data_IF_466237093511
#
_entry.id   IF_466237093511
#
_cell.length_a   1.000
_cell.length_b   1.000
_cell.length_c   1.000
_cell.angle_alpha   90.00
_cell.angle_beta   90.00
_cell.angle_gamma   90.00
#
_symmetry.space_group_name_H-M   'P 1'
#
loop_
_entity.id
_entity.type
_entity.pdbx_description
1 polymer ?
#
# COMPACT_ATOMS: atom_id res chain seq x y z
N UNK A 1 29.60 17.22 11.67
CA UNK A 1 28.31 16.16 11.98
C UNK A 1 27.07 17.71 12.00
N UNK A 2 26.63 17.62 10.47
CA UNK A 2 25.76 18.33 10.57
C UNK A 2 24.50 17.87 11.05
N UNK A 3 23.78 18.32 11.89
CA UNK A 3 21.97 17.48 12.20
C UNK A 3 21.32 17.93 10.87
N UNK A 4 21.11 16.97 10.62
CA UNK A 4 20.49 16.58 8.92
C UNK A 4 19.12 16.16 9.31
N UNK A 5 18.07 16.39 10.72
CA UNK A 5 17.11 16.79 11.04
C UNK A 5 15.83 17.89 10.12
N UNK A 6 15.97 17.72 9.16
CA UNK A 6 14.87 18.98 8.58
C UNK A 6 13.79 17.69 8.42
N UNK A 7 12.71 18.45 9.10
CA UNK A 7 11.66 17.92 8.88
C UNK A 7 11.02 17.53 7.55
N UNK A 8 10.94 16.34 7.17
CA UNK A 8 10.47 15.71 5.72
C UNK A 8 9.61 15.64 5.53
N UNK A 9 9.23 17.22 4.81
CA UNK A 9 7.62 17.61 4.64
C UNK A 9 7.14 16.41 3.49
N UNK A 10 6.59 15.00 3.39
CA UNK A 10 6.24 14.06 2.26
C UNK A 10 5.37 14.97 1.69
N UNK A 11 4.76 15.73 1.76
CA UNK A 11 3.84 16.29 1.19
C UNK A 11 3.49 17.68 1.74
N UNK A 12 3.22 18.98 1.05
CA UNK A 12 2.77 20.03 1.81
C UNK A 12 1.33 19.71 2.55
N UNK A 13 1.03 20.40 3.32
CA UNK A 13 -0.35 20.10 4.22
C UNK A 13 -1.67 20.78 3.18
N UNK A 14 -1.21 21.46 2.34
CA UNK A 14 -2.75 21.70 1.07
C UNK A 14 -2.69 20.46 0.51
N UNK A 15 -1.77 19.72 0.27
CA UNK A 15 -1.69 18.75 -0.60
C UNK A 15 -2.02 17.29 0.05
N UNK A 16 -2.40 17.21 0.74
CA UNK A 16 -2.79 15.50 2.15
C UNK A 16 -3.91 15.96 1.50
N UNK A 17 -4.30 14.38 1.24
CA UNK A 17 -5.99 14.03 0.94
C UNK A 17 -6.45 13.69 2.61
N UNK A 18 -7.28 14.44 2.63
CA UNK A 18 -7.98 14.06 4.31
C UNK A 18 -8.77 12.98 4.41
N UNK A 19 -8.38 11.87 4.90
CA UNK A 19 -9.36 10.66 5.36
C UNK A 19 -10.46 10.37 5.32
N UNK A 20 -10.85 9.78 4.39
CA UNK A 20 -12.72 9.76 4.44
C UNK A 20 -13.41 8.45 5.11
N UNK A 21 -13.97 8.37 5.75
CA UNK A 21 -14.54 7.34 6.49
C UNK A 21 -15.69 6.82 5.77
N UNK A 22 -16.00 5.51 4.97
CA UNK A 22 -17.10 5.12 4.71
C UNK A 22 -17.70 4.25 5.16
N UNK A 23 -19.01 4.11 5.82
CA UNK A 23 -19.87 3.09 6.86
C UNK A 23 -21.80 3.17 6.29
N UNK A 24 -21.75 2.51 5.63
CA UNK A 24 -21.00 0.81 5.26
C UNK A 24 -20.11 1.24 4.00
N UNK A 25 -19.10 0.39 4.21
CA UNK A 25 -18.39 0.68 2.61
C UNK A 25 -18.94 -0.20 1.31
N UNK A 26 -19.94 -0.93 1.83
CA UNK A 26 -20.48 -2.00 0.73
C UNK A 26 -22.32 -2.17 1.19
N UNK A 27 -23.38 -1.66 -0.19
CA UNK A 27 -24.93 -2.49 0.43
C UNK A 27 -24.68 -3.16 0.89
N UNK A 28 -23.80 -4.16 -0.20
CA UNK A 28 -23.90 -6.17 -0.27
C UNK A 28 -22.93 -6.31 0.41
N UNK A 29 -22.71 -6.62 2.02
CA UNK A 29 -21.33 -7.28 2.57
C UNK A 29 -21.48 -8.53 2.06
N UNK A 30 -22.40 -9.37 2.43
CA UNK A 30 -22.06 -10.78 1.76
C UNK A 30 -21.84 -11.29 0.62
N UNK A 31 -22.24 -10.42 -0.05
CA UNK A 31 -21.84 -10.91 -1.96
C UNK A 31 -20.19 -10.80 -2.13
N UNK A 32 -19.45 -9.71 -1.07
CA UNK A 32 -17.94 -9.70 -1.16
C UNK A 32 -17.84 -10.52 -0.03
N UNK A 33 -17.94 -10.87 0.92
CA UNK A 33 -17.70 -12.18 1.68
C UNK A 33 -17.74 -13.85 1.09
N UNK A 34 -18.56 -13.51 0.37
CA UNK A 34 -18.78 -14.87 -0.86
C UNK A 34 -18.10 -15.23 -2.30
N UNK A 35 -17.41 -13.76 -2.30
CA UNK A 35 -16.31 -13.58 -4.05
C UNK A 35 -15.13 -13.94 -3.23
N UNK A 36 -14.95 -13.34 -1.82
CA UNK A 36 -13.88 -13.85 -0.89
C UNK A 36 -13.29 -15.36 -0.65
N UNK A 37 -14.65 -16.23 -0.55
CA UNK A 37 -14.75 -17.44 -0.29
C UNK A 37 -14.14 -18.01 -1.85
N UNK A 38 -15.41 -18.12 -2.68
CA UNK A 38 -14.68 -17.87 -4.34
C UNK A 38 -13.62 -18.14 -4.79
N UNK A 39 -12.93 -16.96 -4.25
CA UNK A 39 -11.73 -16.77 -4.87
C UNK A 39 -10.71 -17.59 -4.22
N UNK A 40 -10.99 -18.46 -3.13
CA UNK A 40 -10.34 -18.99 -2.74
C UNK A 40 -9.58 -20.97 -4.02
N UNK A 41 -8.28 -21.28 -3.61
CA UNK A 41 -7.19 -20.82 -3.08
C UNK A 41 -6.47 -19.38 -2.97
N UNK A 42 -5.91 -18.94 -1.90
CA UNK A 42 -5.06 -17.95 -1.86
C UNK A 42 -3.79 -17.83 -1.61
N UNK A 43 -2.51 -17.43 -2.49
CA UNK A 43 -0.91 -17.17 -2.27
C UNK A 43 -0.71 -16.52 -1.35
N UNK A 44 0.48 -16.38 -0.53
CA UNK A 44 1.20 -15.82 0.38
C UNK A 44 1.78 -14.65 0.08
N UNK A 45 1.37 -12.68 0.04
CA UNK A 45 1.58 -12.06 -0.70
C UNK A 45 2.90 -11.77 -0.95
N UNK A 46 3.61 -12.40 -0.05
CA UNK A 46 5.07 -12.01 -0.49
C UNK A 46 5.62 -12.92 -2.12
N UNK A 47 4.32 -14.02 -2.14
CA UNK A 47 4.91 -14.60 -3.56
C UNK A 47 4.02 -13.43 -5.02
N UNK A 48 2.77 -13.53 -4.10
CA UNK A 48 2.20 -12.40 -5.49
C UNK A 48 3.29 -11.15 -5.59
N UNK A 49 3.82 -11.01 -4.56
CA UNK A 49 4.80 -9.09 -4.55
C UNK A 49 6.09 -9.94 -5.72
N UNK A 50 6.22 -11.65 -5.76
CA UNK A 50 7.88 -11.41 -6.01
C UNK A 50 8.90 -11.45 -5.11
N UNK A 51 8.44 -10.83 -3.89
CA UNK A 51 9.68 -10.75 -3.00
C UNK A 51 10.67 -11.66 -2.70
N UNK A 52 11.76 -11.23 -2.39
CA UNK A 52 13.31 -11.97 -1.93
C UNK A 52 12.37 -13.01 -0.84
N UNK A 53 12.77 -13.67 -0.77
CA UNK A 53 12.92 -14.98 0.17
C UNK A 53 13.96 -14.63 1.03
N UNK A 54 12.80 -13.90 2.86
CA UNK A 54 13.99 -14.26 4.23
C UNK A 54 13.82 -14.72 4.97
N UNK A 55 12.90 -15.90 4.92
CA UNK A 55 12.53 -17.12 5.77
C UNK A 55 11.18 -16.14 7.16
N UNK A 56 11.01 -14.92 6.68
CA UNK A 56 10.33 -14.05 8.00
C UNK A 56 8.96 -13.97 6.77
N UNK A 57 8.71 -14.63 6.48
CA UNK A 57 7.24 -14.74 5.90
C UNK A 57 5.83 -14.75 7.07
N UNK A 58 4.96 -13.97 6.82
CA UNK A 58 4.09 -13.83 7.62
C UNK A 58 2.56 -14.57 6.74
N UNK A 59 1.57 -14.95 7.81
CA UNK A 59 0.24 -15.50 7.25
C UNK A 59 -0.61 -14.53 6.81
N UNK A 60 0.02 -13.49 5.61
CA UNK A 60 -0.78 -12.50 4.83
C UNK A 60 -1.02 -13.63 3.44
N UNK A 61 -2.23 -13.56 3.12
CA UNK A 61 -2.95 -13.77 1.75
C UNK A 61 -3.15 -12.67 0.85
N UNK A 62 -3.03 -13.06 -0.59
CA UNK A 62 -3.98 -11.90 -1.28
C UNK A 62 -3.76 -12.96 -2.84
N UNK A 63 -5.12 -12.25 -3.48
CA UNK A 63 -5.38 -12.05 -4.39
C UNK A 63 -5.77 -10.84 -5.02
N UNK A 64 -5.16 -10.21 -6.87
CA UNK A 64 -5.60 -9.70 -7.72
C UNK A 64 -6.83 -9.95 -7.95
N UNK A 65 -7.99 -8.61 -7.73
CA UNK A 65 -8.95 -8.94 -8.81
C UNK A 65 -9.15 -8.01 -9.97
N UNK A 66 -8.24 -6.93 -9.99
CA UNK A 66 -7.84 -5.98 -10.60
C UNK A 66 -6.46 -5.34 -11.14
N UNK A 67 -6.18 -5.01 -12.18
CA UNK A 67 -4.94 -4.40 -11.90
C UNK A 67 -4.24 -3.56 -13.35
N UNK A 68 -3.95 -2.61 -13.69
CA UNK A 68 -3.85 -1.75 -14.56
C UNK A 68 -4.71 -1.06 -15.24
N UNK A 69 -5.97 -0.91 -14.29
CA UNK A 69 -7.17 -0.28 -15.18
C UNK A 69 -8.40 -1.83 -15.49
N UNK A 70 -8.21 -2.99 -15.62
CA UNK A 70 -8.39 -4.13 -15.94
C UNK A 70 -8.85 -5.23 -14.74
N UNK A 71 -9.96 -5.48 -14.83
CA UNK A 71 -10.79 -6.39 -14.21
C UNK A 71 -10.17 -7.70 -14.35
N UNK A 72 -10.02 -8.51 -13.79
CA UNK A 72 -9.05 -10.10 -13.85
C UNK A 72 -10.60 -10.76 -13.31
N UNK A 73 -10.79 -10.87 -11.81
CA UNK A 73 -12.27 -11.85 -11.64
C UNK A 73 -13.27 -10.90 -12.02
N UNK A 74 -13.99 -10.91 -12.81
CA UNK A 74 -15.43 -10.65 -13.53
C UNK A 74 -16.35 -10.49 -12.60
N UNK A 75 -16.61 -11.38 -11.20
CA UNK A 75 -17.46 -11.37 -10.15
C UNK A 75 -16.78 -10.24 -9.29
N UNK A 76 -15.86 -9.68 -9.70
CA UNK A 76 -15.57 -8.35 -8.65
C UNK A 76 -16.05 -6.75 -9.20
N UNK A 77 -16.53 -6.79 -10.10
CA UNK A 77 -16.69 -5.47 -11.01
C UNK A 77 -17.36 -4.24 -10.48
N UNK A 78 -18.47 -5.40 -9.52
CA UNK A 78 -19.17 -4.06 -8.95
C UNK A 78 -18.10 -3.42 -7.79
N UNK A 79 -17.36 -4.29 -7.01
CA UNK A 79 -16.22 -3.56 -6.34
C UNK A 79 -15.35 -2.65 -6.76
N UNK A 80 -14.72 -2.68 -8.27
CA UNK A 80 -14.11 -2.36 -8.72
C UNK A 80 -15.00 -0.64 -9.41
N UNK A 81 -15.92 -0.51 -9.45
CA UNK A 81 -16.49 0.81 -10.01
C UNK A 81 -17.72 0.92 -8.62
N UNK A 82 -17.11 0.80 -7.52
CA UNK A 82 -17.82 0.96 -6.87
C UNK A 82 -18.15 2.41 -6.70
N UNK A 83 -19.36 3.17 -6.49
CA UNK A 83 -19.79 4.31 -6.52
C UNK A 83 -18.86 5.10 -5.20
N UNK A 84 -19.59 4.46 -4.18
CA UNK A 84 -19.52 4.69 -2.60
C UNK A 84 -18.08 5.08 -2.21
N UNK A 85 -16.88 4.03 -3.59
CA UNK A 85 -15.39 4.27 -2.95
C UNK A 85 -15.14 5.54 -3.89
N UNK A 86 -15.44 5.46 -5.42
CA UNK A 86 -15.82 6.55 -6.47
C UNK A 86 -16.09 8.20 -5.32
N UNK A 87 -17.09 8.09 -4.80
CA UNK A 87 -17.49 9.29 -4.34
C UNK A 87 -16.65 9.57 -2.95
N UNK A 88 -16.57 8.56 -2.32
CA UNK A 88 -15.16 8.77 -1.15
C UNK A 88 -14.02 9.51 -1.34
N UNK A 89 -13.33 9.08 -2.40
CA UNK A 89 -12.51 9.27 -3.24
C UNK A 89 -12.43 10.71 -4.12
N UNK A 90 -13.24 11.56 -4.75
CA UNK A 90 -13.72 12.97 -5.15
C UNK A 90 -13.43 13.64 -3.40
N UNK A 91 -14.52 13.04 -3.17
CA UNK A 91 -14.28 14.02 -1.25
C UNK A 91 -13.08 14.13 -0.77
N UNK A 92 -12.34 12.73 -0.36
CA UNK A 92 -11.14 12.71 0.28
C UNK A 92 -9.63 13.95 -0.78
N UNK A 93 -9.72 13.84 -2.15
CA UNK A 93 -8.77 14.22 -2.95
C UNK A 93 -9.26 15.85 -3.60
N UNK A 94 -10.51 15.98 -3.59
CA UNK A 94 -10.93 17.42 -4.26
C UNK A 94 -11.14 17.11 -5.50
N UNK A 95 -10.89 15.64 -5.88
CA UNK A 95 -10.81 15.40 -7.30
C UNK A 95 -12.49 15.37 -7.85
N UNK A 96 -12.29 15.61 -9.30
CA UNK A 96 -13.47 15.48 -9.97
C UNK A 96 -13.27 14.49 -11.18
N UNK A 97 -12.14 13.60 -11.00
CA UNK A 97 -12.17 12.46 -12.55
C UNK A 97 -11.30 11.68 -11.37
N UNK A 98 -12.14 10.12 -11.16
CA UNK A 98 -11.52 9.11 -10.69
C UNK A 98 -11.38 8.14 -11.30
N UNK A 99 -10.38 7.51 -11.64
CA UNK A 99 -9.67 6.22 -12.71
C UNK A 99 -9.70 5.15 -12.02
N UNK A 100 -10.15 3.80 -11.90
CA UNK A 100 -10.35 2.69 -11.14
C UNK A 100 -9.13 2.07 -12.23
N UNK A 101 -7.75 1.56 -10.67
CA UNK A 101 -6.57 1.23 -11.30
C UNK A 101 -6.47 -0.62 -10.53
N UNK A 102 -6.51 -0.55 -9.75
CA UNK A 102 -6.90 -2.17 -8.93
C UNK A 102 -7.59 -2.27 -8.12
N UNK A 103 -7.80 -3.51 -7.60
CA UNK A 103 -8.20 -4.12 -6.77
C UNK A 103 -8.09 -5.43 -6.56
N UNK A 104 -7.79 -5.56 -4.81
CA UNK A 104 -7.38 -6.76 -4.20
C UNK A 104 -8.07 -7.26 -2.94
N UNK A 105 -8.02 -8.23 -3.01
CA UNK A 105 -8.60 -8.66 -1.31
C UNK A 105 -6.79 -9.25 -0.67
N UNK A 106 -6.74 -8.99 0.72
CA UNK A 106 -5.96 -9.25 1.48
C UNK A 106 -7.42 -10.44 2.81
N UNK A 107 -6.23 -11.70 3.29
CA UNK A 107 -6.73 -12.39 3.95
C UNK A 107 -5.75 -12.83 5.36
N UNK A 108 -5.76 -12.45 6.45
CA UNK A 108 -4.86 -12.22 7.80
C UNK A 108 -5.21 -13.33 8.27
N UNK A 109 -4.48 -14.25 9.21
CA UNK A 109 -4.54 -15.32 10.26
C UNK A 109 -4.05 -14.30 11.44
N UNK A 110 -4.01 -15.03 12.34
CA UNK A 110 -3.50 -14.30 13.37
C UNK A 110 -1.72 -13.95 13.55
N UNK A 111 -1.41 -12.82 13.40
CA UNK A 111 -0.06 -12.69 12.76
C UNK A 111 0.55 -10.95 13.68
N UNK A 112 1.73 -11.19 13.70
CA UNK A 112 2.33 -9.62 14.21
C UNK A 112 2.08 -8.57 13.48
N UNK A 113 1.87 -7.42 13.93
CA UNK A 113 2.37 -6.02 13.27
C UNK A 113 2.91 -6.12 12.30
N UNK A 114 2.57 -5.32 11.31
CA UNK A 114 3.25 -5.45 10.05
C UNK A 114 4.23 -3.92 10.53
N UNK A 115 5.31 -3.44 9.83
CA UNK A 115 6.41 -1.98 9.65
C UNK A 115 5.52 -1.07 9.29
N UNK A 116 5.13 0.12 9.70
CA UNK A 116 4.73 1.48 9.29
C UNK A 116 5.63 1.57 7.79
N UNK A 117 4.90 2.16 6.97
CA UNK A 117 5.44 2.00 5.48
C UNK A 117 4.15 3.26 4.97
N UNK A 118 4.89 3.62 3.67
CA UNK A 118 3.87 3.93 2.36
C UNK A 118 4.02 3.25 1.53
N UNK A 119 2.83 3.57 0.81
CA UNK A 119 2.61 2.43 -0.78
C UNK A 119 3.49 2.99 -1.70
N UNK A 120 3.68 2.48 -2.71
CA UNK A 120 4.34 2.70 -3.73
C UNK A 120 3.92 3.96 -4.20
N UNK A 121 4.53 5.34 -4.72
CA UNK A 121 4.13 6.20 -5.69
C UNK A 121 4.07 6.01 -6.87
N UNK A 122 3.06 6.66 -7.56
CA UNK A 122 3.16 7.17 -9.00
C UNK A 122 3.64 8.55 -9.06
N UNK A 123 4.32 8.57 -10.41
CA UNK A 123 4.80 9.59 -11.77
C UNK A 123 4.82 9.65 -12.40
N UNK A 124 4.24 10.48 -13.34
CA UNK A 124 4.16 11.13 -14.63
C UNK A 124 5.37 10.42 -15.45
N UNK A 125 5.45 9.78 -16.21
CA UNK A 125 6.96 9.02 -17.05
C UNK A 125 7.22 8.17 -16.15
N UNK A 126 7.10 7.93 -15.08
CA UNK A 126 7.94 7.00 -13.57
C UNK A 126 7.81 5.54 -13.93
N UNK A 127 6.74 4.93 -14.71
CA UNK A 127 6.55 3.42 -14.85
C UNK A 127 7.54 2.51 -14.97
N UNK A 128 8.15 2.93 -15.59
CA UNK A 128 9.67 1.96 -15.91
C UNK A 128 10.69 1.86 -15.24
N UNK A 129 10.57 2.95 -13.85
CA UNK A 129 11.73 3.09 -12.86
C UNK A 129 12.02 2.41 -11.89
N UNK A 130 13.08 1.90 -11.13
CA UNK A 130 13.32 1.10 -10.44
C UNK A 130 12.35 1.50 -9.02
N UNK A 131 11.99 0.75 -8.41
CA UNK A 131 11.57 0.89 -6.77
C UNK A 131 12.19 1.53 -6.16
N UNK A 132 13.62 1.56 -5.49
CA UNK A 132 14.28 2.70 -4.66
C UNK A 132 14.33 3.81 -5.30
N UNK A 133 14.21 4.25 -6.95
CA UNK A 133 14.34 5.71 -7.31
C UNK A 133 12.68 5.96 -6.70
N UNK A 134 11.91 5.28 -7.15
CA UNK A 134 10.61 6.01 -6.74
C UNK A 134 10.09 6.42 -5.38
N UNK A 135 10.48 5.36 -4.80
CA UNK A 135 10.88 5.80 -3.32
C UNK A 135 11.15 7.10 -3.06
N UNK A 136 12.54 7.09 -3.41
CA UNK A 136 13.12 8.11 -2.98
C UNK A 136 12.86 9.47 -3.58
N UNK A 137 12.39 9.28 -4.58
CA UNK A 137 11.45 10.67 -5.45
C UNK A 137 10.81 10.98 -4.14
N UNK A 138 9.48 10.45 -3.42
CA UNK A 138 8.32 10.45 -3.27
C UNK A 138 8.65 10.99 -1.61
N UNK A 139 9.97 10.32 -1.05
CA UNK A 139 10.42 10.49 0.05
C UNK A 139 11.57 12.09 0.10
N UNK A 140 11.70 12.54 -0.88
CA UNK A 140 12.47 13.69 -0.93
C UNK A 140 11.58 14.88 -1.66
N UNK A 141 10.07 14.66 -1.54
CA UNK A 141 9.16 15.69 -1.85
C UNK A 141 9.55 16.73 -2.79
N UNK A 142 10.84 16.32 -3.76
CA UNK A 142 10.90 17.15 -4.86
C UNK A 142 10.34 16.69 -6.39
N UNK A 143 9.70 15.97 -6.18
CA UNK A 143 9.07 15.46 -7.71
C UNK A 143 7.69 15.74 -7.08
N UNK A 144 6.71 16.73 -6.41
CA UNK A 144 5.56 16.68 -5.93
C UNK A 144 4.60 16.77 -7.38
N UNK A 145 5.39 17.92 -8.68
CA UNK A 145 4.41 18.27 -9.30
C UNK A 145 4.20 17.26 -10.48
N UNK A 146 5.15 16.17 -10.59
CA UNK A 146 4.89 14.98 -10.80
C UNK A 146 4.48 13.48 -10.55
N UNK A 147 3.47 13.30 -9.10
CA UNK A 147 3.06 12.39 -8.41
C UNK A 147 0.95 12.74 -9.06
N UNK A 148 0.99 11.81 -10.03
CA UNK A 148 -0.06 10.94 -10.08
C UNK A 148 -0.50 10.52 -8.37
N UNK A 149 -1.30 11.36 -8.04
CA UNK A 149 -2.48 10.98 -6.89
C UNK A 149 -3.38 9.75 -7.09
N UNK A 150 -3.06 9.25 -6.02
CA UNK A 150 -4.19 7.72 -5.87
C UNK A 150 -4.58 7.51 -4.63
N UNK A 151 -6.03 7.36 -4.60
CA UNK A 151 -6.71 7.16 -3.66
C UNK A 151 -6.80 5.75 -3.29
N UNK A 152 -6.77 5.13 -2.03
CA UNK A 152 -6.68 4.01 -1.45
C UNK A 152 -7.39 3.94 -1.01
N UNK A 153 -8.47 2.96 -1.08
CA UNK A 153 -9.93 3.03 -0.33
C UNK A 153 -9.77 1.04 0.68
N UNK A 154 -9.25 1.41 1.84
CA UNK A 154 -9.73 -0.47 2.35
C UNK A 154 -10.89 -0.15 3.37
N UNK A 155 -11.51 -1.69 2.97
CA UNK A 155 -12.51 -2.01 3.97
C UNK A 155 -12.21 -3.18 4.64
N UNK A 156 -12.79 -3.40 5.53
CA UNK A 156 -12.41 -4.92 6.52
C UNK A 156 -14.18 -5.14 6.79
N UNK A 157 -13.80 -7.16 7.47
CA UNK A 157 -14.39 -7.67 7.79
C UNK A 157 -13.75 -8.33 8.98
N UNK A 158 -13.95 -8.03 10.14
CA UNK A 158 -13.78 -8.30 11.03
C UNK A 158 -13.75 -8.19 12.38
N UNK A 159 -14.35 -9.75 13.25
CA UNK A 159 -14.59 -9.32 14.64
C UNK A 159 -13.67 -9.66 15.90
N UNK A 160 -13.11 -10.38 15.48
CA UNK A 160 -11.46 -10.64 16.61
C UNK A 160 -11.22 -9.58 16.86
N UNK A 161 -9.53 -9.54 17.68
CA UNK A 161 -9.45 -8.32 18.37
C UNK A 161 -8.24 -8.28 17.76
N UNK A 162 -7.64 -6.81 17.71
CA UNK A 162 -6.15 -6.28 17.08
C UNK A 162 -6.54 -5.92 15.73
N UNK A 163 -5.85 -5.96 14.75
CA UNK A 163 -5.66 -6.40 13.18
C UNK A 163 -6.42 -4.55 12.91
N UNK A 164 -5.66 -3.53 14.13
CA UNK A 164 -6.09 -2.36 13.76
C UNK A 164 -5.93 -1.40 12.27
N UNK A 165 -5.91 -0.63 12.43
CA UNK A 165 -5.21 -0.06 10.62
C UNK A 165 -5.04 1.77 11.06
N UNK A 166 -3.43 1.20 11.73
CA UNK A 166 -2.81 2.45 12.44
C UNK A 166 -2.75 3.29 11.23
N UNK A 167 -2.47 4.66 11.77
CA UNK A 167 -1.83 5.95 10.19
C UNK A 167 -1.59 7.00 11.22
N UNK A 168 -0.93 7.83 10.22
CA UNK A 168 -0.03 9.00 10.93
C UNK A 168 -0.23 9.81 9.59
N UNK A 169 -1.37 10.91 9.70
CA UNK A 169 -2.28 12.06 8.58
C UNK A 169 -0.77 12.95 8.79
N UNK A 170 -0.54 13.55 9.61
CA UNK A 170 0.75 14.23 10.55
C UNK A 170 1.94 14.22 10.06
N UNK A 171 2.04 12.86 9.35
CA UNK A 171 3.75 12.78 8.96
C UNK A 171 4.40 11.86 10.20
N UNK A 172 5.06 11.10 10.32
CA UNK A 172 5.81 9.81 11.33
C UNK A 172 5.65 10.19 12.59
N UNK A 173 6.35 11.54 13.21
CA UNK A 173 6.27 11.89 14.01
C UNK A 173 5.03 12.73 14.33
N UNK A 174 3.94 12.83 13.91
CA UNK A 174 2.68 13.43 14.11
C UNK A 174 1.83 11.98 15.34
N UNK A 175 0.87 12.46 15.49
CA UNK A 175 -0.28 11.96 16.55
C UNK A 175 -0.47 10.25 15.79
N UNK A 176 -0.31 9.48 15.91
CA UNK A 176 -1.06 8.00 15.43
C UNK A 176 -2.76 7.85 15.65
N UNK A 177 -3.44 7.69 14.46
CA UNK A 177 -4.75 7.48 14.54
C UNK A 177 -4.73 6.30 13.72
N UNK A 178 -6.21 5.52 14.66
CA UNK A 178 -6.29 3.83 14.42
C UNK A 178 -7.93 3.94 13.89
N UNK A 179 -8.31 2.87 12.59
CA UNK A 179 -9.57 2.47 12.53
C UNK A 179 -9.67 1.12 13.23
N UNK A 180 -9.77 1.28 14.55
CA UNK A 180 -9.91 0.06 15.31
C UNK A 180 -10.64 -0.82 15.34
N UNK A 181 -10.38 -2.73 15.67
CA UNK A 181 -11.33 -3.71 15.47
C UNK A 181 -11.93 -3.72 16.84
N UNK A 182 -13.16 -4.14 16.89
CA UNK A 182 -13.67 -5.01 15.68
C UNK A 182 -14.04 -4.09 14.54
N UNK A 183 -14.12 -4.35 12.99
CA UNK A 183 -14.63 -3.50 11.98
C UNK A 183 -15.11 -4.33 11.11
N UNK A 184 -16.16 -4.11 10.89
CA UNK A 184 -17.41 -4.72 9.72
C UNK A 184 -17.82 -4.00 8.82
N UNK A 185 -18.19 -4.35 7.74
CA UNK A 185 -18.36 -3.68 6.40
C UNK A 185 -18.24 -1.85 6.53
N UNK A 186 -16.72 -1.39 7.07
CA UNK A 186 -16.28 0.55 7.10
C UNK A 186 -15.55 -0.22 6.18
N UNK A 187 -14.88 1.15 5.62
CA UNK A 187 -14.06 1.35 4.40
C UNK A 187 -13.14 2.53 4.82
N UNK A 188 -12.44 2.92 4.86
CA UNK A 188 -11.13 4.73 4.72
C UNK A 188 -10.76 4.75 3.42
N UNK A 189 -11.32 5.72 3.11
CA UNK A 189 -10.43 6.60 1.95
C UNK A 189 -9.12 7.29 2.59
N UNK A 190 -8.17 6.94 1.82
CA UNK A 190 -6.83 7.60 2.25
C UNK A 190 -5.89 8.16 0.82
N UNK A 191 -4.42 8.86 1.00
CA UNK A 191 -3.43 9.29 -0.13
C UNK A 191 -2.48 7.98 0.75
N UNK A 192 -2.46 6.79 0.46
CA UNK A 192 -1.53 5.91 1.36
C UNK A 192 -0.35 6.00 0.67
N UNK A 193 -0.04 6.40 0.11
CA UNK A 193 1.65 6.93 -0.86
C UNK A 193 2.29 7.91 -0.45
N UNK A 194 1.34 8.35 0.58
CA UNK A 194 2.09 9.66 1.49
C UNK A 194 1.96 9.97 2.67
N UNK A 195 0.70 8.82 3.08
CA UNK A 195 0.38 8.81 4.51
C UNK A 195 0.77 7.47 5.18
N UNK A 196 1.58 7.39 6.53
CA UNK A 196 1.94 6.38 6.97
C UNK A 196 1.06 5.75 7.47
N UNK A 197 1.32 4.19 7.46
CA UNK A 197 0.42 3.68 7.97
C UNK A 197 1.23 2.15 8.16
N UNK A 198 0.37 1.28 8.93
CA UNK A 198 0.03 -0.29 9.24
C UNK A 198 -1.04 -0.74 9.63
N UNK A 199 -0.90 -2.39 9.11
CA UNK A 199 -1.95 -3.30 9.96
C UNK A 199 -1.08 -3.64 11.49
N UNK A 200 -2.01 -3.57 12.52
CA UNK A 200 -1.37 -4.01 13.62
C UNK A 200 -1.78 -5.22 13.94
N UNK A 201 -1.44 -5.95 14.83
CA UNK A 201 -0.77 -7.48 15.54
C UNK A 201 -2.55 -8.07 15.24
N UNK A 202 -2.35 -8.81 14.85
CA UNK A 202 -4.03 -9.67 14.45
C UNK A 202 -4.27 -10.74 15.54
N UNK A 203 -5.55 -10.85 16.56
CA UNK A 203 -5.43 -11.97 17.17
C UNK A 203 -4.20 -11.92 18.50
N UNK A 204 -4.70 -12.58 19.68
CA UNK A 204 -3.84 -13.14 20.55
C UNK A 204 -2.14 -13.01 20.29
N UNK A 205 -1.26 -12.68 20.81
CA UNK A 205 0.29 -13.14 20.55
C UNK A 205 0.13 -14.74 20.30
N UNK A 206 -0.18 -15.60 21.41
CA UNK A 206 -0.28 -16.77 21.47
C UNK A 206 -0.47 -17.42 20.46
N UNK A 207 -1.48 -17.10 19.33
CA UNK A 207 -1.84 -17.54 18.35
C UNK A 207 -1.16 -17.11 17.14
N UNK A 208 -0.09 -16.56 17.08
CA UNK A 208 0.66 -15.82 16.07
C UNK A 208 1.65 -17.31 15.17
N UNK A 209 2.29 -17.51 14.10
CA UNK A 209 2.83 -18.33 13.57
C UNK A 209 3.86 -17.88 14.01
N UNK A 210 5.06 -18.17 14.01
CA UNK A 210 6.27 -18.00 14.30
C UNK A 210 7.14 -18.20 12.71
N UNK A 211 7.77 -16.87 12.24
CA UNK A 211 8.28 -16.42 11.31
C UNK A 211 8.93 -17.99 10.87
N UNK A 212 8.88 -18.47 9.60
CA UNK A 212 9.23 -19.79 8.91
C UNK A 212 8.31 -20.86 9.39
N UNK A 213 7.42 -20.41 9.85
CA UNK A 213 6.52 -21.70 10.64
C UNK A 213 5.97 -22.16 8.85
N UNK A 214 5.54 -21.17 8.13
CA UNK A 214 4.76 -21.56 6.44
C UNK A 214 5.42 -21.97 5.61
N UNK A 215 5.94 -22.50 4.59
CA UNK A 215 6.62 -22.48 3.40
C UNK A 215 5.74 -21.28 2.06
N UNK A 216 6.41 -20.65 1.79
CA UNK A 216 6.18 -20.06 0.51
C UNK A 216 4.92 -20.26 -0.43
N UNK A 217 5.10 -21.70 -0.46
CA UNK A 217 3.79 -22.38 -1.65
C UNK A 217 2.44 -22.72 -0.31
N UNK A 218 2.73 -22.11 0.52
CA UNK A 218 1.38 -22.35 2.18
C UNK A 218 -0.07 -21.35 0.64
N UNK A 219 -0.87 -21.89 1.22
CA UNK A 219 -2.18 -21.78 0.49
C UNK A 219 -3.54 -21.50 1.76
N UNK A 220 -4.12 -20.45 1.04
CA UNK A 220 -5.29 -20.74 2.17
C UNK A 220 -6.60 -20.54 1.40
N UNK A 221 -6.52 -21.86 2.45
CA UNK A 221 -8.48 -22.27 1.30
C UNK A 221 -9.48 -21.86 2.41
N UNK A 222 -10.50 -21.72 1.73
CA UNK A 222 -12.03 -21.61 2.36
C UNK A 222 -12.49 -22.70 3.04
N UNK A 223 -12.92 -22.69 3.94
CA UNK A 223 -14.07 -24.31 4.07
C UNK A 223 -15.29 -24.32 3.41
N UNK A 224 -15.58 -25.60 3.17
CA UNK A 224 -16.48 -26.08 2.26
C UNK A 224 -18.21 -26.43 3.39
N UNK A 225 -17.73 -26.31 4.71
CA UNK A 225 -18.81 -26.64 5.88
C UNK A 225 -19.12 -25.68 6.60
N UNK A 226 -18.53 -24.46 6.41
CA UNK A 226 -18.91 -23.36 6.81
C UNK A 226 -18.11 -22.13 6.73
N UNK A 227 -18.06 -20.75 7.32
CA UNK A 227 -17.26 -19.88 7.02
C UNK A 227 -15.85 -19.14 7.70
N UNK A 228 -15.09 -20.12 8.03
CA UNK A 228 -14.12 -20.72 8.35
C UNK A 228 -12.82 -20.59 7.06
N UNK A 229 -11.65 -20.84 7.43
CA UNK A 229 -10.42 -20.70 6.64
C UNK A 229 -8.97 -21.85 7.08
N UNK A 230 -8.62 -22.22 6.08
CA UNK A 230 -7.80 -23.39 6.52
C UNK A 230 -6.44 -22.86 5.51
N UNK A 231 -5.28 -22.82 6.16
CA UNK A 231 -3.46 -22.88 5.81
C UNK A 231 -3.62 -23.96 5.49
N UNK A 232 -3.01 -24.13 4.23
CA UNK A 232 -2.42 -25.89 3.68
C UNK A 232 -1.03 -25.67 3.43
N UNK A 233 -0.21 -26.43 3.93
CA UNK A 233 0.93 -26.27 3.27
C UNK A 233 1.75 -27.33 3.14
N UNK A 234 1.79 -28.51 2.20
CA UNK A 234 2.06 -29.79 2.23
C UNK A 234 1.22 -30.80 2.87
N UNK A 235 1.80 -31.29 3.71
CA UNK A 235 0.27 -31.98 4.70
C UNK A 235 0.02 -31.37 6.16
N UNK A 236 0.80 -30.09 6.05
CA UNK A 236 0.25 -29.63 7.44
C UNK A 236 -0.65 -28.69 6.65
N UNK A 237 -1.44 -28.64 7.93
CA UNK A 237 -2.82 -27.94 7.77
C UNK A 237 -3.21 -27.24 9.61
N UNK A 238 -4.13 -25.84 9.04
CA UNK A 238 -4.43 -24.91 10.30
C UNK A 238 -5.34 -24.47 10.15
N UNK A 239 -6.43 -24.42 10.99
CA UNK A 239 -7.56 -24.25 11.35
C UNK A 239 -7.58 -22.82 11.94
N UNK A 240 -8.83 -21.94 11.31
CA UNK A 240 -9.09 -20.70 11.65
C UNK A 240 -10.91 -20.38 11.71
N UNK A 241 -11.41 -19.88 12.54
CA UNK A 241 -13.01 -19.27 12.30
C UNK A 241 -12.87 -18.50 11.90
N UNK A 242 -14.10 -17.92 11.38
CA UNK A 242 -14.48 -16.52 10.55
C UNK A 242 -14.23 -15.46 11.92
N UNK A 243 -13.96 -15.70 12.99
CA UNK A 243 -13.78 -14.70 13.87
C UNK A 243 -12.20 -14.45 13.98
N UNK A 244 -11.21 -15.44 13.58
CA UNK A 244 -10.27 -15.39 13.66
C UNK A 244 -9.23 -14.71 12.56
N UNK A 245 -10.08 -14.66 11.35
CA UNK A 245 -9.71 -14.16 9.89
C UNK A 245 -9.92 -13.08 9.85
N UNK A 246 -9.12 -11.80 9.46
CA UNK A 246 -9.49 -10.80 9.19
C UNK A 246 -9.00 -10.85 7.25
N UNK A 247 -10.35 -10.19 6.80
CA UNK A 247 -10.61 -9.83 5.30
C UNK A 247 -10.76 -8.49 5.39
N UNK A 248 -9.86 -7.89 4.27
CA UNK A 248 -9.90 -7.04 3.62
C UNK A 248 -9.64 -6.63 2.38
N UNK A 249 -10.43 -5.68 1.69
CA UNK A 249 -10.37 -5.03 0.04
C UNK A 249 -9.86 -3.77 0.04
N UNK A 250 -8.72 -3.97 -0.43
CA UNK A 250 -7.89 -2.47 -1.42
C UNK A 250 -8.20 -2.90 -2.33
N UNK A 251 -9.08 -1.22 -2.54
CA UNK A 251 -9.02 -0.92 -3.98
C UNK A 251 -8.39 0.40 -4.56
N UNK A 252 -7.61 0.87 -5.54
CA UNK A 252 -6.81 2.16 -5.77
C UNK A 252 -7.23 2.36 -7.14
N UNK A 253 -7.37 4.23 -7.12
CA UNK A 253 -7.91 4.46 -8.05
C UNK A 253 -6.68 5.97 -8.50
N UNK A 254 -6.51 6.41 -9.87
CA UNK A 254 -5.82 7.61 -10.00
C UNK A 254 -6.81 8.90 -9.45
N UNK A 255 -6.78 9.48 -8.79
CA UNK A 255 -7.55 11.24 -8.19
C UNK A 255 -6.94 12.10 -9.43
N UNK A 256 -7.80 13.05 -10.18
CA UNK A 256 -7.17 13.72 -11.10
C UNK A 256 -8.42 15.06 -10.41
N UNK A 257 -7.32 15.77 -10.22
CA UNK A 257 -8.23 17.49 -10.18
C UNK A 257 -9.27 17.87 -10.72
N UNK A 258 -8.97 17.76 -11.85
CA UNK A 258 -10.11 17.77 -13.30
C UNK A 258 -9.47 17.14 -14.38
N UNK A 259 -10.74 17.23 -15.78
CA UNK A 259 -10.47 16.51 -17.26
C UNK A 259 -9.36 17.25 -17.33
N UNK A 260 -8.70 18.21 -17.45
CA UNK A 260 -7.38 18.84 -18.06
C UNK A 260 -6.10 17.73 -17.86
N UNK A 261 -6.29 17.39 -16.41
CA UNK A 261 -5.22 16.84 -15.72
C UNK A 261 -4.88 15.61 -15.87
N UNK A 262 -6.45 15.00 -16.17
CA UNK A 262 -6.43 13.41 -16.82
C UNK A 262 -6.09 13.50 -18.09
N UNK A 263 -6.14 14.44 -19.13
CA UNK A 263 -5.81 14.69 -20.04
C UNK A 263 -4.13 14.61 -20.05
N UNK A 264 -3.89 15.71 -19.36
CA UNK A 264 -2.34 15.63 -19.54
C UNK A 264 -1.16 14.71 -18.98
N UNK A 265 -2.08 13.70 -18.14
CA UNK A 265 -1.59 12.49 -18.02
C UNK A 265 -1.40 11.21 -19.37
N UNK A 266 -3.17 11.29 -19.98
CA UNK A 266 -3.12 10.22 -21.04
C UNK A 266 -2.08 11.00 -21.89
N UNK A 267 -1.99 12.26 -22.74
CA UNK A 267 -1.24 12.57 -23.47
C UNK A 267 0.29 12.68 -22.58
N UNK A 268 0.74 11.80 -22.00
CA UNK A 268 1.98 12.13 -21.41
C UNK A 268 2.96 13.84 -21.37
N UNK A 269 2.03 14.50 -21.19
CA UNK A 269 2.65 15.50 -21.06
C UNK A 269 3.01 16.37 -19.81
N UNK A 270 4.58 16.68 -20.14
CA UNK A 270 5.59 16.97 -18.67
C UNK A 270 5.93 15.49 -17.85
N UNK A 271 6.03 14.62 -19.12
CA UNK A 271 6.33 13.31 -18.28
C UNK A 271 8.10 13.31 -17.89
N UNK A 272 7.92 12.61 -16.43
CA UNK A 272 9.63 12.85 -16.21
C UNK A 272 10.12 11.53 -17.02
N UNK A 273 11.77 12.07 -17.72
CA UNK A 273 12.49 11.47 -17.67
C UNK A 273 13.94 11.03 -16.73
N UNK A 274 14.54 10.13 -17.52
CA UNK A 274 16.04 9.70 -16.00
C UNK A 274 16.70 10.85 -16.42
N UNK A 275 17.13 11.23 -17.15
CA UNK A 275 18.16 13.21 -17.26
C UNK A 275 17.25 13.64 -15.83
N UNK A 276 16.35 13.96 -16.17
CA UNK A 276 14.94 15.12 -15.30
C UNK A 276 15.48 15.09 -13.87
N UNK A 277 15.15 13.91 -13.82
CA UNK A 277 15.28 12.71 -12.22
C UNK A 277 16.88 13.38 -11.62
N UNK A 278 17.81 12.99 -12.83
CA UNK A 278 19.45 13.31 -12.24
C UNK A 278 19.41 14.81 -11.91
N UNK A 279 18.67 15.75 -12.93
CA UNK A 279 19.08 17.00 -12.57
C UNK A 279 18.49 17.37 -11.49
N UNK A 280 17.24 16.95 -10.86
CA UNK A 280 16.38 17.86 -9.77
C UNK A 280 17.78 16.99 -8.53
N UNK A 281 17.36 15.83 -8.47
CA UNK A 281 18.32 15.12 -7.38
C UNK A 281 19.99 15.97 -7.30
N UNK A 282 20.34 16.02 -8.39
CA UNK A 282 21.95 16.39 -8.77
C UNK A 282 21.74 17.90 -7.20
N UNK A 283 20.87 18.37 -7.95
CA UNK A 283 20.09 20.02 -7.26
C UNK A 283 20.57 20.70 -6.24
N UNK A 284 19.48 19.04 -5.20
CA UNK A 284 19.62 19.02 -4.01
C UNK A 284 20.60 18.42 -3.44
N UNK A 285 21.15 17.12 -3.74
CA UNK A 285 22.37 16.46 -3.15
C UNK A 285 23.69 17.73 -3.67
N UNK A 286 23.56 18.73 -3.82
CA UNK A 286 24.82 19.78 -4.51
C UNK A 286 24.71 20.38 -3.21
N UNK A 287 22.91 21.37 -3.25
CA UNK A 287 22.71 22.27 -2.18
C UNK A 287 22.96 21.30 -0.58
N UNK A 288 22.78 20.36 -0.68
CA UNK A 288 23.10 19.73 1.22
C UNK A 288 24.61 19.17 0.91
N UNK A 289 25.69 19.26 -0.32
CA UNK A 289 27.38 18.83 0.05
C UNK A 289 27.36 17.16 0.34
N UNK A 290 26.36 16.34 -0.04
CA UNK A 290 25.55 14.91 -0.20
C UNK A 290 26.85 14.18 -1.77
N UNK A 291 27.34 15.25 -2.35
CA UNK A 291 27.94 14.84 -3.11
C UNK A 291 27.12 14.81 -4.81
N UNK A 292 27.24 13.87 -5.56
CA UNK A 292 26.34 13.70 -7.06
C UNK A 292 26.25 12.78 -7.57
N UNK A 293 24.93 12.35 -8.11
CA UNK A 293 25.17 11.07 -9.27
C UNK A 293 25.71 11.59 -10.49
N UNK A 294 26.29 10.38 -10.82
CA UNK A 294 27.07 10.28 -12.63
C UNK A 294 26.48 10.31 -13.22
N UNK A 295 26.57 11.45 -14.28
CA UNK A 295 25.87 12.01 -15.76
C UNK A 295 25.38 10.72 -16.37
N UNK A 296 25.70 9.63 -16.67
CA UNK A 296 25.71 8.73 -17.12
C UNK A 296 24.78 7.58 -16.29
N UNK A 297 24.59 7.97 -15.31
CA UNK A 297 24.03 7.13 -13.74
C UNK A 297 22.95 5.96 -14.22
N UNK A 298 23.21 4.94 -14.05
CA UNK A 298 22.35 3.60 -14.38
C UNK A 298 21.50 3.35 -12.85
N UNK A 299 20.22 3.73 -13.36
CA UNK A 299 19.42 2.97 -11.73
C UNK A 299 18.99 1.30 -11.43
N UNK A 300 19.72 0.63 -12.51
CA UNK A 300 19.59 -0.81 -12.63
C UNK A 300 21.46 -1.59 -11.81
N UNK A 301 21.97 -0.33 -11.69
CA UNK A 301 22.99 -0.56 -10.57
C UNK A 301 22.81 -0.41 -9.24
N UNK A 302 22.97 -1.13 -8.22
CA UNK A 302 22.50 -1.74 -6.95
C UNK A 302 23.31 -0.11 -6.07
N UNK A 303 24.59 -0.20 -6.03
CA UNK A 303 25.21 1.13 -5.33
C UNK A 303 24.52 2.46 -5.77
N UNK A 304 24.24 2.86 -6.74
CA UNK A 304 23.76 3.99 -7.51
C UNK A 304 22.15 3.93 -6.57
N UNK A 305 21.44 3.25 -6.77
CA UNK A 305 19.90 2.84 -5.50
C UNK A 305 20.36 3.09 -4.22
N UNK A 306 21.12 2.35 -3.81
CA UNK A 306 21.49 2.91 -2.44
C UNK A 306 22.01 3.86 -2.23
N UNK A 307 22.77 4.78 -2.99
CA UNK A 307 23.04 6.00 -2.65
C UNK A 307 22.03 6.83 -2.57
N UNK A 308 21.05 6.87 -3.58
CA UNK A 308 20.01 7.77 -3.49
C UNK A 308 18.55 7.13 -2.08
N UNK A 309 18.84 5.96 -2.04
CA UNK A 309 17.65 5.79 -0.77
C UNK A 309 18.65 6.41 0.10
N UNK A 310 19.97 6.37 0.48
CA UNK A 310 20.97 6.53 1.61
C UNK A 310 20.64 7.84 1.67
N UNK A 311 20.53 9.08 0.91
CA UNK A 311 20.00 10.51 0.76
C UNK A 311 18.84 11.22 0.94
N UNK A 312 17.85 9.82 0.91
CA UNK A 312 16.41 10.65 0.89
C UNK A 312 15.09 9.55 1.50
N UNK A 313 16.30 8.78 2.27
CA UNK A 313 15.15 7.73 3.29
C UNK A 313 14.86 8.36 4.79
N UNK A 314 13.65 8.64 5.28
CA UNK A 314 13.00 8.73 6.62
C UNK A 314 14.27 8.29 7.31
N UNK A 315 14.53 8.62 8.61
CA UNK A 315 14.89 7.87 9.73
C UNK A 315 14.16 8.00 11.11
N UNK A 316 14.42 7.02 12.27
CA UNK A 316 14.77 5.41 11.77
C UNK A 316 14.10 4.10 10.49
N UNK A 317 14.44 3.74 9.95
CA UNK A 317 14.34 2.84 8.89
C UNK A 317 15.20 1.60 9.28
N UNK A 318 14.30 0.04 9.43
CA UNK A 318 14.37 -1.39 9.46
C UNK A 318 15.45 -1.43 7.84
N UNK A 319 15.85 -3.01 8.01
CA UNK A 319 16.92 -3.36 7.03
C UNK A 319 16.17 -3.28 5.64
N UNK A 320 14.41 -3.44 5.50
CA UNK A 320 13.99 -3.67 4.53
C UNK A 320 13.24 -2.15 4.22
N UNK A 321 14.31 -1.01 4.26
CA UNK A 321 14.37 0.47 4.02
C UNK A 321 12.89 0.93 4.49
N UNK A 322 12.05 0.64 5.45
CA UNK A 322 11.08 0.71 5.98
C UNK A 322 10.73 1.50 7.53
N UNK A 323 10.40 3.05 7.70
CA UNK A 323 10.17 3.28 8.69
C UNK A 323 10.28 2.56 10.35
N UNK A 324 10.98 2.71 11.40
CA UNK A 324 10.44 2.50 12.46
C UNK A 324 9.66 3.59 13.17
N UNK A 325 8.37 3.66 13.40
CA UNK A 325 7.44 4.26 14.31
C UNK A 325 6.85 3.39 15.52
N UNK A 326 7.38 3.99 16.21
CA UNK A 326 6.84 3.20 17.74
C UNK A 326 5.50 3.09 17.71
#
# INVERSE_FOLDING_TARGET
MADGSQDMVLRPAEMLAKPVRLDPAFSNPEKVLDLCRMSAPYSLAVKVHKRAQTGNDVPWFRVMWAYGGKVVEPRSEFIFRSENFIEGAKKSFDAKVIVPQALMNNINTPMAAGPPHLDLPKFRGGDRMPFDLLVAMAYSGLFHDWAVPQASTISWFYRGRGGDFDYWPDGPDGERQSVEAPVWNVGYVSDNEYMWHRVGAIGPTANHMEPGTISRDAQLHAHSHDKGWAIVDGENRWEFTEAETRISILWKAFAFENEREYQRYLNKEHDLTIPKVVEVLNRDLDARGLGRLPEDCDFSDEETRKFVLRAYRPRPVNDDYRPVIE
#
